data_IF_832436555090
#
_entry.id   IF_832436555090
#
_cell.length_a   1.000
_cell.length_b   1.000
_cell.length_c   1.000
_cell.angle_alpha   90.00
_cell.angle_beta   90.00
_cell.angle_gamma   90.00
#
_symmetry.space_group_name_H-M   'P 1'
#
loop_
_entity.id
_entity.type
_entity.pdbx_description
1 polymer ?
#
# COMPACT_ATOMS: atom_id res chain seq x y z
N UNK A 1 14.80 15.36 20.88
CA UNK A 1 14.91 14.37 19.77
C UNK A 1 15.10 13.08 18.87
N UNK A 2 14.70 12.39 19.43
CA UNK A 2 15.01 10.93 19.15
C UNK A 2 15.54 10.29 17.69
N UNK A 3 16.61 11.28 17.14
CA UNK A 3 16.25 10.23 15.53
C UNK A 3 15.86 9.39 15.12
N UNK A 4 16.96 8.37 15.78
CA UNK A 4 16.98 6.65 15.87
C UNK A 4 15.22 6.35 15.93
N UNK A 5 14.82 6.59 17.14
CA UNK A 5 13.58 6.41 17.38
C UNK A 5 12.13 6.67 16.34
N UNK A 6 12.46 7.87 16.03
CA UNK A 6 11.83 8.38 14.99
C UNK A 6 11.73 7.53 13.39
N UNK A 7 12.63 7.20 12.97
CA UNK A 7 13.15 6.64 11.72
C UNK A 7 12.63 4.94 11.99
N UNK A 8 12.90 4.55 13.50
CA UNK A 8 12.48 3.13 13.83
C UNK A 8 10.83 3.12 13.64
N UNK A 9 10.32 4.38 14.14
CA UNK A 9 8.73 4.75 14.17
C UNK A 9 8.25 4.44 12.32
N UNK A 10 8.66 4.97 11.63
CA UNK A 10 8.56 5.74 9.82
C UNK A 10 8.82 4.13 9.35
N UNK A 11 10.22 3.29 10.07
CA UNK A 11 9.86 2.41 8.98
C UNK A 11 8.84 1.31 9.41
N UNK A 12 9.24 1.34 10.57
CA UNK A 12 7.31 0.26 10.88
C UNK A 12 6.00 1.08 10.99
N UNK A 13 5.56 1.71 10.39
CA UNK A 13 4.40 2.52 9.77
C UNK A 13 4.69 1.99 8.20
N UNK A 14 5.99 2.16 7.83
CA UNK A 14 6.00 1.80 6.09
C UNK A 14 5.69 0.23 5.76
N UNK A 15 6.35 -0.64 6.83
CA UNK A 15 5.68 -1.89 7.43
C UNK A 15 4.07 -2.43 7.02
N UNK A 16 3.76 -1.29 8.03
CA UNK A 16 2.24 -1.95 8.01
C UNK A 16 1.37 -1.33 7.18
N UNK A 17 1.62 -0.12 6.47
CA UNK A 17 1.20 0.14 5.02
C UNK A 17 1.34 -0.69 4.19
N UNK A 18 2.23 -1.60 3.88
CA UNK A 18 2.61 -2.00 2.26
C UNK A 18 1.81 -3.70 2.88
N UNK A 19 1.90 -4.08 3.97
CA UNK A 19 0.87 -4.96 4.44
C UNK A 19 -0.35 -4.97 4.39
N UNK A 20 -0.94 -3.54 4.79
CA UNK A 20 -2.38 -3.29 4.43
C UNK A 20 -2.44 -3.19 2.83
N UNK A 21 -1.72 -2.54 2.17
CA UNK A 21 -1.86 -2.46 0.65
C UNK A 21 -1.81 -4.17 -0.32
N UNK A 22 -1.03 -5.09 0.55
CA UNK A 22 -0.64 -6.57 0.42
C UNK A 22 -2.05 -7.17 0.51
N UNK A 23 -2.46 -6.57 1.82
CA UNK A 23 -4.03 -7.58 2.17
C UNK A 23 -5.58 -6.95 1.63
N UNK A 24 -5.43 -5.50 1.22
CA UNK A 24 -6.47 -4.91 0.41
C UNK A 24 -6.36 -5.18 -0.61
N UNK A 25 -5.15 -5.76 -2.00
CA UNK A 25 -4.98 -5.87 -3.16
C UNK A 25 -5.35 -8.03 -2.63
N UNK A 26 -4.96 -8.68 -2.38
CA UNK A 26 -6.11 -9.88 -2.42
C UNK A 26 -7.94 -10.11 -1.94
N UNK A 27 -7.85 -9.08 -0.77
CA UNK A 27 -9.56 -9.05 -0.69
C UNK A 27 -9.80 -8.22 -1.83
N UNK A 28 -9.35 -7.55 -2.72
CA UNK A 28 -9.74 -6.69 -4.36
C UNK A 28 -10.24 -8.18 -5.48
N UNK A 29 -9.12 -8.97 -5.51
CA UNK A 29 -8.66 -10.32 -6.23
C UNK A 29 -9.81 -11.56 -5.99
N UNK A 30 -10.37 -11.72 -4.30
CA UNK A 30 -11.53 -12.41 -3.39
C UNK A 30 -13.00 -11.89 -4.73
N UNK A 31 -12.92 -10.09 -4.45
CA UNK A 31 -14.07 -9.83 -4.86
C UNK A 31 -14.29 -10.24 -5.71
N UNK A 32 -13.23 -9.66 -6.54
CA UNK A 32 -13.27 -9.93 -8.14
C UNK A 32 -13.68 -11.61 -8.74
N UNK A 33 -12.91 -12.29 -8.33
CA UNK A 33 -13.56 -13.92 -8.46
C UNK A 33 -14.97 -14.37 -7.73
N UNK A 34 -15.70 -13.97 -6.52
CA UNK A 34 -16.77 -13.61 -6.09
C UNK A 34 -18.10 -13.17 -7.16
N UNK A 35 -17.35 -12.41 -7.32
CA UNK A 35 -18.08 -11.51 -8.59
C UNK A 35 -18.49 -12.05 -9.83
N UNK A 36 -17.17 -12.46 -10.30
CA UNK A 36 -17.69 -13.31 -11.53
C UNK A 36 -18.16 -14.64 -11.38
N UNK A 37 -18.16 -15.31 -10.61
CA UNK A 37 -19.42 -16.31 -10.12
C UNK A 37 -20.90 -16.10 -10.12
N UNK A 38 -21.22 -14.95 -9.60
CA UNK A 38 -22.35 -14.42 -8.87
C UNK A 38 -22.68 -13.67 -10.66
N UNK A 39 -21.81 -13.14 -11.22
CA UNK A 39 -22.56 -12.93 -12.77
C UNK A 39 -23.04 -13.87 -13.65
N UNK A 40 -22.47 -15.09 -13.24
CA UNK A 40 -22.88 -16.49 -14.22
C UNK A 40 -24.06 -16.66 -14.25
N UNK A 41 -24.70 -16.03 -12.41
CA UNK A 41 -26.03 -16.68 -12.56
C UNK A 41 -27.04 -15.19 -12.75
N UNK A 42 -26.73 -13.99 -12.95
CA UNK A 42 -27.09 -13.01 -13.64
C UNK A 42 -27.70 -13.44 -15.15
N UNK A 43 -29.12 -12.57 -15.51
CA UNK A 43 -28.98 -12.39 -17.23
C UNK A 43 -29.52 -10.69 -17.08
N UNK A 44 -29.19 -10.17 -18.26
CA UNK A 44 -29.96 -8.78 -18.70
C UNK A 44 -29.28 -7.67 -18.17
N UNK A 45 -30.12 -6.89 -18.07
CA UNK A 45 -30.00 -5.61 -16.91
C UNK A 45 -29.31 -5.60 -16.21
N UNK A 46 -29.52 -6.47 -15.27
CA UNK A 46 -28.76 -6.96 -13.76
C UNK A 46 -27.50 -7.06 -13.95
N UNK A 47 -26.97 -8.20 -14.84
CA UNK A 47 -25.80 -8.38 -15.16
C UNK A 47 -24.60 -6.76 -15.85
N UNK A 48 -25.56 -6.13 -16.42
CA UNK A 48 -25.06 -4.93 -17.34
C UNK A 48 -24.38 -3.57 -15.74
N UNK A 49 -25.34 -3.58 -14.38
CA UNK A 49 -25.66 -2.61 -13.83
C UNK A 49 -24.62 -3.48 -12.94
N UNK A 50 -24.56 -4.46 -12.88
CA UNK A 50 -23.52 -5.36 -11.73
C UNK A 50 -22.11 -5.02 -12.50
N UNK A 51 -21.94 -5.34 -13.36
CA UNK A 51 -20.43 -5.13 -14.19
C UNK A 51 -20.32 -3.89 -13.99
N UNK A 52 -20.75 -2.78 -14.45
CA UNK A 52 -20.04 -1.66 -14.00
C UNK A 52 -20.14 -1.02 -13.11
N UNK A 53 -20.76 -1.25 -11.67
CA UNK A 53 -20.42 -1.00 -10.65
C UNK A 53 -19.30 -1.67 -9.86
N UNK A 54 -19.42 -2.99 -10.39
CA UNK A 54 -17.98 -3.39 -10.28
C UNK A 54 -16.79 -3.46 -10.45
N UNK A 55 -16.65 -2.97 -11.64
CA UNK A 55 -15.76 -2.65 -11.99
C UNK A 55 -15.08 -1.17 -11.82
N UNK A 56 -16.30 -0.19 -11.64
CA UNK A 56 -15.62 0.99 -10.70
C UNK A 56 -15.19 0.75 -9.26
N UNK A 57 -15.75 -0.01 -8.63
CA UNK A 57 -15.42 -0.54 -7.37
C UNK A 57 -14.22 -1.18 -7.51
N UNK A 58 -13.46 -2.50 -8.40
CA UNK A 58 -12.37 -2.57 -8.52
C UNK A 58 -11.22 -1.44 -8.59
N UNK A 59 -11.73 -0.82 -9.84
CA UNK A 59 -11.00 0.29 -10.36
C UNK A 59 -10.29 0.72 -9.09
N UNK A 60 -10.90 1.73 -8.15
CA UNK A 60 -10.79 2.25 -7.05
C UNK A 60 -10.40 1.82 -5.75
N UNK A 61 -10.68 0.31 -5.45
CA UNK A 61 -9.60 -0.54 -5.04
C UNK A 61 -8.62 -0.66 -5.21
N UNK A 62 -8.08 -1.42 -6.27
CA UNK A 62 -7.05 -1.01 -6.55
C UNK A 62 -5.86 0.47 -6.77
N UNK A 63 -6.72 1.33 -7.16
CA UNK A 63 -5.96 2.35 -7.27
C UNK A 63 -5.31 3.31 -5.74
N UNK A 64 -6.22 2.41 -4.92
CA UNK A 64 -6.17 2.77 -2.88
C UNK A 64 -5.01 2.12 -2.78
N UNK A 65 -5.20 0.75 -3.21
CA UNK A 65 -3.85 -0.01 -2.99
C UNK A 65 -2.48 0.09 -3.57
N UNK A 66 -2.45 0.67 -4.16
CA UNK A 66 -1.45 1.03 -5.57
C UNK A 66 -1.20 2.51 -4.60
N UNK A 67 -2.02 3.22 -4.06
CA UNK A 67 -1.38 4.67 -3.44
C UNK A 67 -0.76 4.11 -1.82
N UNK A 68 -1.71 3.36 -1.07
CA UNK A 68 -0.60 3.00 -0.19
C UNK A 68 0.67 2.34 0.00
N UNK A 69 0.73 1.53 -1.31
CA UNK A 69 2.21 0.68 -1.98
C UNK A 69 3.21 1.69 -2.22
N UNK A 70 2.96 3.01 -3.19
CA UNK A 70 3.56 4.01 -3.52
C UNK A 70 4.05 5.09 -1.65
N UNK A 71 2.97 5.26 -1.36
CA UNK A 71 2.99 5.88 0.48
C UNK A 71 3.99 5.36 1.09
N UNK A 72 4.46 3.76 1.23
CA UNK A 72 5.31 2.72 2.03
C UNK A 72 6.34 3.09 1.61
N UNK A 73 6.34 3.22 0.07
CA UNK A 73 8.23 3.27 -0.31
C UNK A 73 8.64 4.64 -0.19
N UNK A 74 7.69 5.49 -0.34
CA UNK A 74 8.56 6.57 0.50
C UNK A 74 8.77 7.01 1.57
N UNK A 75 7.92 6.29 2.48
CA UNK A 75 8.44 6.09 4.30
C UNK A 75 9.42 5.71 4.27
N UNK A 76 9.72 4.41 3.62
CA UNK A 76 10.71 3.18 3.52
C UNK A 76 12.26 3.76 3.58
N UNK A 77 12.15 4.52 2.25
CA UNK A 77 12.95 5.26 1.71
C UNK A 77 13.36 6.87 2.59
N UNK A 78 12.81 7.31 3.31
CA UNK A 78 12.58 8.52 4.20
C UNK A 78 13.69 7.90 5.23
N UNK A 79 13.05 6.89 5.91
CA UNK A 79 13.90 6.06 7.17
C UNK A 79 15.12 6.12 6.53
N UNK A 80 15.42 4.91 5.14
CA UNK A 80 16.84 5.30 4.98
C UNK A 80 17.72 5.76 4.76
N UNK A 81 16.77 7.47 4.25
CA UNK A 81 17.80 8.66 4.48
C UNK A 81 18.53 9.15 5.39
N UNK A 82 17.55 8.73 6.52
CA UNK A 82 17.33 9.32 8.20
C UNK A 82 18.77 8.40 8.28
N UNK A 83 18.76 7.45 8.36
CA UNK A 83 19.86 6.30 8.49
C UNK A 83 21.15 6.84 8.15
N UNK A 84 21.47 7.10 6.68
CA UNK A 84 22.54 7.37 5.93
C UNK A 84 23.23 9.00 6.44
N UNK A 85 21.80 10.15 6.84
CA UNK A 85 22.51 10.92 7.48
C UNK A 85 22.84 10.95 8.66
N UNK A 86 22.05 10.09 9.60
CA UNK A 86 23.44 10.21 10.87
C UNK A 86 24.16 9.33 10.73
N UNK A 87 24.26 7.93 10.38
CA UNK A 87 25.82 7.54 9.94
C UNK A 87 26.97 8.84 9.26
N UNK A 88 26.64 9.74 8.21
CA UNK A 88 27.24 10.45 7.49
C UNK A 88 27.85 11.47 8.48
N UNK A 89 26.80 11.88 9.48
CA UNK A 89 26.72 13.18 10.34
C UNK A 89 28.15 12.29 11.55
N UNK A 90 28.07 11.08 11.83
CA UNK A 90 28.93 10.56 12.72
C UNK A 90 30.15 10.70 12.72
N UNK A 91 30.54 9.92 11.08
CA UNK A 91 31.43 9.98 10.72
C UNK A 91 32.06 11.38 10.70
N UNK A 92 31.74 12.43 10.00
CA UNK A 92 31.77 13.44 10.47
C UNK A 92 32.89 14.15 11.79
N UNK A 93 31.75 13.65 12.90
CA UNK A 93 32.02 14.40 13.90
C UNK A 93 33.31 13.19 14.53
N UNK A 94 33.29 11.93 13.94
CA UNK A 94 34.18 10.82 14.62
C UNK A 94 36.05 11.11 13.72
N UNK A 95 35.58 12.15 12.54
CA UNK A 95 36.88 12.84 11.72
C UNK A 95 37.67 11.26 11.36
N UNK A 96 36.86 10.31 10.85
CA UNK A 96 37.36 9.24 9.66
C UNK A 96 36.83 9.84 8.06
#
# INVERSE_FOLDING_TARGET
MHLKGDTNSIAASAQVLASAADALSAEVDTLSNASQTMRAGWQGDAQIAWTGRHAQMDSTLRHKAATLRVASQHASQYAEDLVRADVAGARAVLGF
#
